data_IF_101940709624
#
_entry.id   IF_101940709624
#
_cell.length_a   1.000
_cell.length_b   1.000
_cell.length_c   1.000
_cell.angle_alpha   90.00
_cell.angle_beta   90.00
_cell.angle_gamma   90.00
#
_symmetry.space_group_name_H-M   'P 1'
#
loop_
_entity.id
_entity.type
_entity.pdbx_description
1 polymer ?
#
# COMPACT_ATOMS: atom_id res chain seq x y z
N UNK A 1 -3.05 -15.62 2.36
CA UNK A 1 -1.69 -15.74 2.48
C UNK A 1 -1.13 -15.23 3.66
N UNK A 2 -1.27 -15.55 5.39
CA UNK A 2 -0.59 -15.10 6.04
C UNK A 2 0.46 -15.15 6.05
N UNK A 3 1.06 -14.50 6.35
CA UNK A 3 2.82 -13.93 6.71
C UNK A 3 2.77 -14.18 8.12
N UNK A 4 3.48 -15.63 8.09
CA UNK A 4 3.95 -15.27 9.34
C UNK A 4 5.08 -14.48 9.54
N UNK A 5 5.39 -13.97 10.76
CA UNK A 5 6.51 -12.60 10.93
C UNK A 5 7.84 -13.82 10.96
N UNK A 6 8.55 -14.38 10.02
CA UNK A 6 9.11 -15.69 10.06
C UNK A 6 10.85 -14.66 9.85
N UNK A 7 11.91 -14.93 10.48
CA UNK A 7 12.73 -14.71 10.39
C UNK A 7 13.80 -14.47 9.37
N UNK A 8 14.78 -13.93 8.63
CA UNK A 8 15.66 -14.33 7.80
C UNK A 8 16.26 -15.53 8.52
N UNK A 9 16.72 -16.15 9.50
CA UNK A 9 17.14 -17.55 10.03
C UNK A 9 16.02 -18.10 9.83
N UNK A 10 15.18 -18.00 9.90
CA UNK A 10 14.12 -18.66 9.70
C UNK A 10 13.88 -19.30 8.25
N UNK A 11 13.31 -18.29 7.69
CA UNK A 11 13.58 -19.01 6.41
C UNK A 11 14.67 -19.49 5.15
N UNK A 12 15.84 -19.11 6.34
CA UNK A 12 17.29 -19.45 5.50
C UNK A 12 16.96 -20.86 6.05
N UNK A 13 16.68 -21.63 7.52
CA UNK A 13 16.82 -22.30 7.69
C UNK A 13 15.74 -23.90 7.34
N UNK A 14 14.55 -22.91 6.80
CA UNK A 14 13.47 -23.90 6.65
C UNK A 14 13.87 -24.22 4.63
N UNK A 15 14.52 -23.17 4.52
CA UNK A 15 14.82 -23.14 2.88
C UNK A 15 16.53 -23.94 2.59
N UNK A 16 16.94 -24.38 3.32
CA UNK A 16 18.48 -24.80 3.74
C UNK A 16 19.37 -24.05 2.80
N UNK A 17 19.35 -22.39 3.17
CA UNK A 17 20.05 -21.63 2.36
C UNK A 17 21.06 -20.62 3.29
N UNK A 18 21.71 -19.63 2.93
CA UNK A 18 22.53 -18.90 3.40
C UNK A 18 21.05 -17.35 3.43
N UNK A 19 21.55 -17.10 4.78
CA UNK A 19 20.63 -15.97 5.35
C UNK A 19 20.93 -14.21 4.21
N UNK A 20 22.32 -14.95 3.62
CA UNK A 20 22.98 -13.61 2.79
C UNK A 20 22.02 -13.70 0.78
N UNK A 21 21.55 -15.14 0.89
CA UNK A 21 21.11 -15.61 -0.15
C UNK A 21 19.32 -15.36 -0.18
N UNK A 22 19.26 -15.70 0.94
CA UNK A 22 17.37 -14.82 1.51
C UNK A 22 17.37 -13.07 1.03
N UNK A 23 18.39 -12.40 1.77
CA UNK A 23 18.48 -10.69 1.22
C UNK A 23 18.58 -10.98 -0.48
N UNK A 24 19.63 -11.59 -0.54
CA UNK A 24 19.64 -11.48 -2.11
C UNK A 24 18.20 -11.30 -3.09
N UNK A 25 17.77 -12.94 -2.77
CA UNK A 25 16.59 -13.13 -3.26
C UNK A 25 15.22 -11.91 -2.83
N UNK A 26 15.26 -11.31 -1.58
CA UNK A 26 14.36 -10.38 -1.27
C UNK A 26 14.73 -8.63 -2.31
N UNK A 27 16.64 -8.48 -1.89
CA UNK A 27 16.29 -7.90 -2.90
C UNK A 27 16.24 -7.33 -4.35
N UNK A 28 16.33 -8.76 -4.84
CA UNK A 28 15.79 -9.43 -6.50
C UNK A 28 14.07 -9.05 -6.57
N UNK A 29 13.63 -8.73 -5.57
CA UNK A 29 12.18 -8.60 -5.33
C UNK A 29 11.96 -7.20 -5.72
N UNK A 30 10.91 -7.09 -7.19
CA UNK A 30 10.69 -5.80 -7.32
C UNK A 30 9.26 -6.02 -7.42
N UNK A 31 8.30 -4.96 -7.23
CA UNK A 31 7.47 -4.95 -7.48
C UNK A 31 6.94 -4.32 -8.66
N UNK A 32 5.97 -5.17 -9.70
CA UNK A 32 5.98 -4.70 -10.83
C UNK A 32 4.65 -4.00 -10.60
N UNK A 33 4.48 -2.53 -11.10
CA UNK A 33 3.13 -1.95 -10.94
C UNK A 33 2.45 -2.40 -12.59
N UNK A 34 1.28 -2.94 -12.31
CA UNK A 34 0.18 -3.02 -13.51
C UNK A 34 -0.11 -1.86 -13.88
N UNK A 35 0.21 -1.07 -14.95
CA UNK A 35 -0.29 0.37 -15.05
C UNK A 35 -1.52 0.02 -15.96
N UNK A 36 -2.32 -1.48 -16.24
CA UNK A 36 -3.51 -1.65 -17.27
C UNK A 36 -4.34 -1.65 -16.74
N UNK A 37 -4.37 -1.41 -14.98
CA UNK A 37 -5.78 -1.86 -14.28
C UNK A 37 -5.68 -1.15 -12.99
N UNK A 38 -6.76 -0.79 -12.34
CA UNK A 38 -6.79 -0.02 -11.27
C UNK A 38 -8.24 -0.63 -10.70
N UNK A 39 -8.49 -1.30 -9.28
CA UNK A 39 -9.79 -1.87 -8.82
C UNK A 39 -10.75 -0.63 -9.07
N UNK A 40 -12.05 -1.12 -8.91
CA UNK A 40 -13.24 -0.13 -8.59
C UNK A 40 -13.07 0.74 -6.96
N UNK A 41 -12.78 -0.39 -5.49
CA UNK A 41 -12.66 0.18 -4.83
C UNK A 41 -11.14 0.44 -4.22
N UNK A 42 -10.52 1.09 -4.30
CA UNK A 42 -9.04 1.29 -3.34
C UNK A 42 -9.07 2.07 -2.01
N UNK A 43 -7.87 1.10 -1.19
CA UNK A 43 -7.64 1.72 -0.15
C UNK A 43 -6.19 2.61 0.06
N UNK A 44 -6.16 4.06 0.11
CA UNK A 44 -5.04 4.42 0.53
C UNK A 44 -4.66 4.55 2.23
N UNK A 45 -3.33 4.03 2.40
CA UNK A 45 -3.19 4.30 3.73
C UNK A 45 -1.35 4.95 3.85
N UNK A 46 -0.58 5.26 5.08
CA UNK A 46 0.41 5.03 5.12
C UNK A 46 0.85 4.66 6.25
N UNK A 47 2.25 4.01 6.30
CA UNK A 47 2.76 3.15 6.61
C UNK A 47 4.37 3.27 7.57
N UNK A 48 4.91 3.16 8.41
CA UNK A 48 6.25 3.41 8.96
C UNK A 48 7.13 2.25 8.76
N UNK A 49 8.34 2.74 7.65
CA UNK A 49 9.07 1.35 7.43
C UNK A 49 10.49 0.87 8.12
N UNK A 50 10.21 2.28 8.53
CA UNK A 50 11.92 2.31 9.76
C UNK A 50 12.56 4.11 9.61
N UNK A 51 12.95 4.17 10.73
CA UNK A 51 13.73 5.31 11.23
C UNK A 51 12.17 6.49 11.20
N UNK A 52 10.79 6.62 11.22
CA UNK A 52 9.75 7.87 11.82
C UNK A 52 9.55 8.85 9.91
N UNK A 53 9.86 7.58 8.41
CA UNK A 53 9.90 8.01 7.31
C UNK A 53 8.44 6.94 6.89
N UNK A 54 7.11 7.89 6.70
CA UNK A 54 5.80 7.16 6.76
C UNK A 54 6.19 7.47 4.77
N UNK A 55 5.39 6.45 4.43
CA UNK A 55 5.37 5.88 3.36
C UNK A 55 3.83 5.51 2.74
N UNK A 56 3.74 5.39 1.60
CA UNK A 56 2.29 5.68 0.84
C UNK A 56 2.39 4.10 0.81
N UNK A 57 1.06 4.17 1.03
CA UNK A 57 0.10 2.11 0.18
C UNK A 57 -0.93 2.63 -0.25
N UNK A 58 -0.91 1.94 -1.24
CA UNK A 58 -2.17 1.52 -1.53
C UNK A 58 -2.97 0.07 -2.36
N UNK A 59 -3.96 -0.53 -2.40
CA UNK A 59 -4.32 -1.61 -2.34
C UNK A 59 -6.09 -1.79 -2.77
N UNK A 60 -6.37 -3.03 -3.60
CA UNK A 60 -7.36 -3.54 -3.74
C UNK A 60 -8.19 -3.31 -2.67
N UNK A 61 -9.31 -2.79 -2.28
CA UNK A 61 -10.48 -3.03 -1.16
C UNK A 61 -10.63 -4.33 -0.71
N UNK A 62 -11.00 -5.06 -1.50
CA UNK A 62 -11.51 -6.61 -1.47
C UNK A 62 -11.00 -7.44 -1.74
N UNK A 63 -9.68 -7.63 -2.50
CA UNK A 63 -9.18 -8.70 -2.29
C UNK A 63 -7.28 -8.55 -1.81
N UNK A 64 -7.70 -7.02 -0.96
CA UNK A 64 -5.93 -6.98 -0.26
C UNK A 64 -5.07 -6.91 -0.79
N UNK A 65 -5.08 -7.02 -2.14
CA UNK A 65 -3.63 -7.05 -3.10
C UNK A 65 -3.19 -5.89 -3.02
N UNK A 66 -2.03 -5.57 -2.91
CA UNK A 66 -1.09 -4.58 -3.04
C UNK A 66 -0.74 -3.36 -4.52
N UNK A 67 -1.42 -2.49 -4.46
CA UNK A 67 -1.49 -2.08 -5.70
C UNK A 67 -0.33 -1.63 -6.40
N UNK A 68 0.57 -0.67 -4.80
CA UNK A 68 1.71 0.18 -4.84
C UNK A 68 1.67 0.36 -3.69
N UNK A 69 3.25 0.58 -3.34
CA UNK A 69 3.99 1.33 -2.28
C UNK A 69 5.27 2.06 -2.72
N UNK A 70 5.03 3.20 -2.15
CA UNK A 70 5.77 4.18 -2.41
C UNK A 70 6.72 5.04 -0.96
N UNK A 71 7.81 5.16 -1.28
CA UNK A 71 8.75 5.97 -0.41
C UNK A 71 8.63 7.02 0.20
N UNK A 72 7.72 7.90 -0.43
CA UNK A 72 7.20 9.05 0.21
C UNK A 72 5.45 9.27 -0.07
N UNK A 73 5.23 9.72 1.15
CA UNK A 73 3.55 10.36 0.99
C UNK A 73 3.13 11.40 0.64
N UNK A 74 4.29 12.14 -0.01
CA UNK A 74 4.06 13.90 -0.55
C UNK A 74 2.99 13.67 -1.93
N UNK A 75 2.07 14.38 -1.82
CA UNK A 75 1.02 14.69 -2.76
C UNK A 75 1.36 14.28 -4.22
N UNK A 76 3.14 15.05 -4.61
CA UNK A 76 3.69 15.01 -5.71
C UNK A 76 4.02 13.54 -6.23
N UNK A 77 4.29 12.72 -5.31
CA UNK A 77 4.80 11.35 -5.20
C UNK A 77 3.99 10.63 -5.55
N UNK A 78 2.74 10.57 -4.86
CA UNK A 78 1.45 9.88 -5.38
C UNK A 78 0.85 10.32 -6.07
N UNK A 79 0.39 11.86 -6.76
CA UNK A 79 0.00 12.04 -8.29
C UNK A 79 0.97 11.69 -9.29
N UNK A 80 2.24 11.68 -9.22
CA UNK A 80 3.41 11.38 -10.44
C UNK A 80 3.10 9.53 -10.56
N UNK A 81 3.07 8.77 -9.65
CA UNK A 81 2.88 7.37 -9.41
C UNK A 81 1.38 7.38 -10.25
N UNK A 82 0.39 7.81 -9.78
CA UNK A 82 -1.13 7.85 -10.65
C UNK A 82 -1.38 8.21 -12.27
N UNK A 83 -0.25 9.32 -12.73
CA UNK A 83 -0.65 10.05 -13.25
C UNK A 83 -0.33 8.74 -14.93
N UNK A 84 0.98 7.76 -14.13
CA UNK A 84 0.98 6.69 -15.26
C UNK A 84 -0.24 6.00 -16.15
N UNK A 85 -0.81 5.91 -14.87
CA UNK A 85 -2.14 5.32 -15.72
C UNK A 85 -3.08 5.83 -16.67
N UNK A 86 -3.44 5.28 -17.42
CA UNK A 86 -4.67 5.99 -18.34
C UNK A 86 -5.87 7.10 -18.01
N UNK A 87 -6.20 7.60 -18.05
CA UNK A 87 -7.11 8.73 -17.64
C UNK A 87 -8.90 7.53 -17.52
N UNK A 88 -8.75 6.67 -18.53
CA UNK A 88 -9.86 5.83 -19.02
C UNK A 88 -10.01 4.56 -17.37
N UNK A 89 -8.72 4.56 -17.22
CA UNK A 89 -8.25 3.22 -16.12
C UNK A 89 -8.37 4.02 -14.64
N UNK A 90 -7.97 5.44 -14.57
CA UNK A 90 -8.32 6.25 -13.55
C UNK A 90 -9.35 6.39 -13.19
N UNK A 91 -10.47 6.56 -14.22
CA UNK A 91 -11.80 6.98 -13.87
C UNK A 91 -13.08 5.92 -13.67
N UNK A 92 -12.03 4.34 -13.94
CA UNK A 92 -12.65 3.31 -13.11
C UNK A 92 -13.00 3.35 -11.82
N UNK A 93 -11.70 3.93 -11.30
CA UNK A 93 -11.95 3.70 -9.41
C UNK A 93 -13.22 4.66 -9.16
N UNK A 94 -13.98 4.06 -8.74
CA UNK A 94 -15.10 4.53 -8.16
C UNK A 94 -15.33 5.03 -6.37
N UNK A 95 -14.47 4.22 -5.40
CA UNK A 95 -14.24 4.46 -4.58
C UNK A 95 -12.77 4.65 -3.59
N UNK A 96 -12.29 5.44 -2.83
CA UNK A 96 -11.09 5.66 -2.09
C UNK A 96 -11.40 5.39 -0.76
N UNK A 97 -10.87 4.58 -0.30
CA UNK A 97 -11.06 4.70 1.31
C UNK A 97 -9.85 5.46 1.62
N UNK A 98 -9.67 6.01 2.44
CA UNK A 98 -8.25 6.81 3.31
C UNK A 98 -8.72 7.38 5.01
N UNK A 99 -8.25 7.20 5.45
CA UNK A 99 -8.15 7.33 6.62
C UNK A 99 -7.89 9.22 6.68
N UNK A 100 -8.55 9.73 7.54
CA UNK A 100 -9.19 11.06 7.38
C UNK A 100 -7.79 12.43 7.56
N UNK A 101 -6.85 11.95 7.20
CA UNK A 101 -5.37 13.12 6.77
C UNK A 101 -6.51 14.09 5.33
N UNK A 102 -6.77 15.62 5.47
CA UNK A 102 -6.66 16.65 4.78
C UNK A 102 -6.20 16.32 3.22
N UNK A 103 -4.96 16.31 3.32
CA UNK A 103 -4.28 16.39 2.21
C UNK A 103 -4.82 15.82 0.81
N UNK A 104 -4.87 14.12 1.61
CA UNK A 104 -5.45 13.25 -0.09
C UNK A 104 -6.63 13.72 -0.62
N UNK A 105 -7.42 14.43 0.26
CA UNK A 105 -8.73 14.54 -0.44
C UNK A 105 -8.60 15.53 -1.21
N UNK A 106 -8.41 16.27 -1.37
CA UNK A 106 -7.35 17.48 -2.17
C UNK A 106 -6.77 16.75 -3.69
N UNK A 107 -5.93 15.81 -3.63
CA UNK A 107 -5.45 15.28 -4.26
C UNK A 107 -6.25 14.16 -4.91
N UNK A 108 -6.94 13.46 -4.41
CA UNK A 108 -7.89 12.68 -4.88
C UNK A 108 -8.42 13.07 -6.04
N UNK A 109 -9.02 14.70 -5.63
CA UNK A 109 -10.40 15.31 -6.53
C UNK A 109 -9.09 15.75 -7.75
N UNK A 110 -7.80 16.25 -7.97
CA UNK A 110 -7.29 16.51 -8.78
C UNK A 110 -7.02 15.27 -10.05
N UNK A 111 -6.70 14.40 -9.26
CA UNK A 111 -7.22 12.76 -9.95
C UNK A 111 -7.90 12.66 -10.13
N UNK A 112 -9.16 13.10 -10.50
CA UNK A 112 -10.36 13.11 -10.71
C UNK A 112 -11.20 11.40 -10.60
N UNK A 113 -10.90 10.74 -9.21
CA UNK A 113 -11.28 10.29 -8.77
C UNK A 113 -12.59 10.42 -8.14
N UNK A 114 -13.78 9.46 -8.36
CA UNK A 114 -15.02 9.36 -7.68
C UNK A 114 -15.07 9.42 -6.18
N UNK A 115 -15.15 10.53 -5.40
CA UNK A 115 -14.73 10.14 -4.00
C UNK A 115 -16.04 10.02 -2.99
N UNK A 116 -16.27 9.18 -2.90
CA UNK A 116 -17.49 8.98 -2.22
C UNK A 116 -16.80 8.66 -0.65
N UNK A 117 -17.51 10.14 0.20
CA UNK A 117 -17.32 10.25 1.41
C UNK A 117 -17.61 9.00 2.95
N UNK A 118 -17.80 8.43 2.73
CA UNK A 118 -17.72 7.28 3.71
C UNK A 118 -16.85 7.38 4.89
N UNK A 119 -17.38 8.53 5.60
CA UNK A 119 -16.91 8.26 7.03
C UNK A 119 -17.46 6.93 7.76
N UNK A 120 -16.13 6.65 7.29
CA UNK A 120 -15.36 5.30 8.61
C UNK A 120 -15.85 5.24 9.98
N UNK A 121 -17.08 4.75 10.73
CA UNK A 121 -17.20 4.90 11.72
C UNK A 121 -15.46 5.09 11.77
N UNK A 122 -14.64 5.70 12.92
CA UNK A 122 -13.02 4.94 13.47
C UNK A 122 -13.42 3.74 14.01
N UNK A 123 -12.87 2.74 13.16
CA UNK A 123 -12.46 1.59 13.20
C UNK A 123 -11.55 1.64 13.76
N UNK A 124 -10.48 1.73 14.94
CA UNK A 124 -9.30 1.79 15.57
C UNK A 124 -8.51 0.45 14.89
N UNK A 125 -9.16 -0.65 13.67
CA UNK A 125 -8.72 -1.75 13.54
C UNK A 125 -8.53 -2.31 11.85
N UNK A 126 -8.14 -1.08 11.01
CA UNK A 126 -8.08 -1.42 9.28
C UNK A 126 -6.35 -1.41 9.28
N UNK A 127 -5.78 -0.96 10.19
CA UNK A 127 -4.39 -1.50 10.27
C UNK A 127 -3.74 -1.35 11.79
N UNK A 128 -4.33 -1.34 12.45
CA UNK A 128 -3.80 -1.37 13.96
C UNK A 128 -3.68 -3.04 14.37
N UNK A 129 -4.15 -3.61 14.04
CA UNK A 129 -4.60 -5.13 14.94
C UNK A 129 -3.56 -6.32 14.52
N UNK A 130 -2.12 -5.80 13.67
CA UNK A 130 -1.35 -7.20 14.08
C UNK A 130 -0.21 -7.12 14.43
N UNK A 131 0.41 -5.26 14.50
CA UNK A 131 1.82 -5.16 14.90
C UNK A 131 1.88 -3.96 16.21
N UNK A 132 1.04 -4.71 17.12
CA UNK A 132 1.23 -3.95 18.90
C UNK A 132 0.18 -5.17 19.73
N UNK A 133 0.23 -6.87 19.36
CA UNK A 133 0.46 -7.62 20.54
C UNK A 133 2.10 -8.49 20.50
N UNK A 134 2.75 -7.53 20.85
CA UNK A 134 4.04 -8.00 21.66
C UNK A 134 4.96 -7.18 22.13
N UNK A 135 4.64 -6.79 23.56
CA UNK A 135 5.51 -6.68 24.80
C UNK A 135 4.88 -7.23 25.84
#
# INVERSE_FOLDING_TARGET
MMVAETSMTDIAHQLFISTSTVIRKLNDFHFECNFRHLPEIMSWDEYAFTKGKMSFISQDFEKLNIITVLEGRTQAVIRDHFLKYDRAIRCQVKIITMDMFSPYYALAKQLRFRISRLRLKQSPRLFHSQMLKSF
#
